data_IF_095607874622
#
_entry.id   IF_095607874622
#
_cell.length_a   1.000
_cell.length_b   1.000
_cell.length_c   1.000
_cell.angle_alpha   90.00
_cell.angle_beta   90.00
_cell.angle_gamma   90.00
#
_symmetry.space_group_name_H-M   'P 1'
#
loop_
_entity.id
_entity.type
_entity.pdbx_description
1 polymer ?
#
# COMPACT_ATOMS: atom_id res chain seq x y z
N UNK A 1 11.74 32.09 15.46
CA UNK A 1 11.02 31.10 16.36
C UNK A 1 10.00 30.63 15.48
N UNK A 2 10.09 29.10 14.72
CA UNK A 2 9.59 28.23 14.09
C UNK A 2 8.81 26.99 15.01
N UNK A 3 7.67 27.12 15.00
CA UNK A 3 6.47 26.56 15.70
C UNK A 3 6.57 25.32 15.36
N UNK A 4 6.49 24.19 16.38
CA UNK A 4 6.80 22.64 15.72
C UNK A 4 5.35 22.23 15.33
N UNK A 5 4.86 21.75 14.41
CA UNK A 5 3.74 21.15 14.15
C UNK A 5 4.59 19.51 14.51
N UNK A 6 4.11 19.22 15.84
CA UNK A 6 3.84 17.85 16.35
C UNK A 6 2.81 17.18 15.96
N UNK A 7 1.84 17.99 15.37
CA UNK A 7 0.47 17.50 15.21
C UNK A 7 0.23 17.73 13.78
N UNK A 8 -0.10 16.82 12.80
CA UNK A 8 -0.29 16.34 11.37
C UNK A 8 -2.06 17.22 11.72
N UNK A 9 -1.70 18.03 10.13
CA UNK A 9 -2.75 18.88 9.99
C UNK A 9 -4.25 18.26 9.56
N UNK A 10 -5.04 18.64 10.52
CA UNK A 10 -6.61 18.55 10.20
C UNK A 10 -7.22 17.52 8.81
N UNK A 11 -6.35 18.52 8.23
CA UNK A 11 -6.94 17.57 6.35
C UNK A 11 -6.43 16.77 5.61
N UNK A 12 -5.06 16.58 6.13
CA UNK A 12 -4.28 15.12 6.13
C UNK A 12 -4.76 13.95 6.86
N UNK A 13 -5.26 14.08 8.14
CA UNK A 13 -6.22 13.12 9.08
C UNK A 13 -6.86 12.62 8.43
N UNK A 14 -8.15 13.66 7.96
CA UNK A 14 -9.36 13.23 6.95
C UNK A 14 -8.92 12.55 5.73
N UNK A 15 -8.12 13.02 5.01
CA UNK A 15 -7.75 12.46 3.53
C UNK A 15 -6.72 11.21 3.68
N UNK A 16 -6.45 10.68 4.81
CA UNK A 16 -5.61 9.43 5.10
C UNK A 16 -6.70 8.61 5.79
N UNK A 17 -7.57 8.68 6.85
CA UNK A 17 -8.76 8.06 7.65
C UNK A 17 -10.08 7.73 6.12
N UNK A 18 -10.40 8.49 5.36
CA UNK A 18 -11.10 8.50 4.34
C UNK A 18 -10.70 7.51 3.09
N UNK A 19 -9.25 7.44 3.27
CA UNK A 19 -8.56 6.55 2.21
C UNK A 19 -8.17 5.26 2.48
N UNK A 20 -8.30 4.90 3.87
CA UNK A 20 -7.77 3.94 5.00
C UNK A 20 -9.11 3.03 4.73
N UNK A 21 -10.48 3.72 4.98
CA UNK A 21 -11.65 3.18 5.32
C UNK A 21 -12.02 2.74 3.57
N UNK A 22 -11.72 3.79 2.55
CA UNK A 22 -12.46 3.54 1.06
C UNK A 22 -11.51 2.03 0.71
N UNK A 23 -10.25 2.14 1.36
CA UNK A 23 -9.35 0.63 0.88
C UNK A 23 -10.55 -0.54 1.91
N UNK A 24 -11.20 -0.63 3.23
CA UNK A 24 -11.42 -1.72 3.71
C UNK A 24 -10.44 -2.43 4.59
N UNK A 25 -9.46 -0.94 5.37
CA UNK A 25 -8.80 -1.50 6.32
C UNK A 25 -9.48 -0.61 7.35
N UNK A 26 -9.42 -1.66 8.52
CA UNK A 26 -9.86 -1.13 9.92
C UNK A 26 -9.40 -0.07 10.83
N UNK A 27 -9.76 1.29 10.40
CA UNK A 27 -9.40 2.41 11.10
C UNK A 27 -9.75 1.99 12.92
N UNK A 28 -8.59 2.38 13.67
CA UNK A 28 -8.71 2.15 15.15
C UNK A 28 -8.49 3.06 15.56
N UNK A 29 -7.81 4.31 15.12
CA UNK A 29 -7.28 5.77 15.68
C UNK A 29 -7.60 6.77 14.35
N UNK A 30 -7.70 7.48 14.35
CA UNK A 30 -7.31 8.87 13.61
C UNK A 30 -7.15 10.58 14.65
N UNK A 31 -6.19 10.99 14.52
CA UNK A 31 -5.66 12.03 15.43
C UNK A 31 -4.65 12.99 15.49
N UNK A 32 -5.18 14.10 15.28
CA UNK A 32 -3.57 15.07 14.65
C UNK A 32 -2.65 14.58 15.10
N UNK A 33 -2.03 13.90 16.19
CA UNK A 33 -0.67 13.28 16.93
C UNK A 33 -0.31 12.02 16.30
N UNK A 34 -1.63 11.02 15.65
CA UNK A 34 -1.27 9.53 14.79
C UNK A 34 -2.93 9.10 14.25
N UNK A 35 -2.22 8.43 13.10
CA UNK A 35 -3.26 7.76 13.04
C UNK A 35 -2.78 5.64 12.91
N UNK A 36 -3.92 5.47 13.25
CA UNK A 36 -3.57 3.57 13.54
C UNK A 36 -4.74 2.88 13.02
N UNK A 37 -4.01 1.55 12.08
CA UNK A 37 -4.51 1.45 11.36
C UNK A 37 -4.72 -0.33 12.12
N UNK A 38 -5.97 -0.86 11.82
CA UNK A 38 -5.43 -2.70 12.49
C UNK A 38 -5.21 -3.37 11.12
N UNK A 39 -4.11 -3.88 11.69
CA UNK A 39 -3.55 -4.68 10.14
C UNK A 39 -4.04 -6.25 10.39
N UNK A 40 -4.93 -6.57 8.82
CA UNK A 40 -5.67 -7.57 8.67
C UNK A 40 -4.46 -8.75 8.16
N UNK A 41 -4.64 -10.12 7.50
CA UNK A 41 -3.76 -10.71 7.34
C UNK A 41 -3.09 -10.76 6.31
N UNK A 42 -3.72 -10.16 5.44
CA UNK A 42 -2.89 -9.63 4.22
C UNK A 42 -1.77 -8.62 4.63
N UNK A 43 -2.48 -7.33 5.04
CA UNK A 43 -1.90 -6.45 5.23
C UNK A 43 -0.18 -7.02 6.23
N UNK A 44 -0.71 -7.62 7.25
CA UNK A 44 0.29 -8.07 7.64
C UNK A 44 1.86 -8.99 7.04
N UNK A 45 0.85 -10.02 6.20
CA UNK A 45 1.94 -10.61 5.20
C UNK A 45 2.41 -9.33 4.45
N UNK A 46 1.97 -8.84 3.83
CA UNK A 46 2.67 -7.36 2.81
C UNK A 46 3.63 -6.83 4.06
N UNK A 47 3.65 -6.43 4.89
CA UNK A 47 4.46 -5.47 5.77
C UNK A 47 5.48 -6.19 6.55
N UNK A 48 5.46 -7.59 6.26
CA UNK A 48 6.37 -8.92 7.15
C UNK A 48 5.99 -8.37 8.76
N UNK A 49 4.80 -7.89 9.24
CA UNK A 49 4.44 -8.02 10.65
C UNK A 49 4.55 -9.27 11.63
N UNK A 50 5.23 -8.91 12.24
CA UNK A 50 5.25 -9.85 13.64
C UNK A 50 3.93 -10.55 14.25
N UNK A 51 3.78 -11.27 14.60
CA UNK A 51 2.80 -11.80 15.41
C UNK A 51 2.14 -11.20 16.33
N UNK A 52 3.19 -10.33 16.83
CA UNK A 52 2.76 -9.36 18.51
C UNK A 52 2.26 -8.04 17.39
N UNK A 53 2.44 -7.62 16.00
CA UNK A 53 2.19 -5.98 15.75
C UNK A 53 1.06 -6.28 15.36
N UNK A 54 -0.45 -5.21 15.51
CA UNK A 54 -1.50 -5.13 15.54
C UNK A 54 -1.74 -4.38 14.60
N UNK A 55 -0.71 -2.95 14.36
CA UNK A 55 -1.30 -1.35 14.26
C UNK A 55 -0.11 -1.40 13.01
N UNK A 56 -0.51 -0.96 11.97
CA UNK A 56 0.44 0.28 11.05
C UNK A 56 0.16 1.36 12.43
N UNK A 57 0.73 2.24 12.50
CA UNK A 57 0.82 3.64 12.87
C UNK A 57 1.43 4.54 11.89
N UNK A 58 0.87 5.61 11.71
CA UNK A 58 1.09 6.56 11.55
C UNK A 58 1.34 8.11 11.90
N UNK A 59 3.04 8.41 12.30
CA UNK A 59 2.92 9.39 12.94
C UNK A 59 2.90 10.92 11.87
N UNK A 60 3.56 11.92 12.32
CA UNK A 60 4.29 12.93 12.19
C UNK A 60 5.29 13.76 12.92
N UNK A 61 6.22 14.01 12.28
CA UNK A 61 7.48 14.74 12.63
C UNK A 61 7.82 16.27 11.76
N UNK A 62 8.50 17.00 12.52
CA UNK A 62 9.70 17.50 11.58
C UNK A 62 9.96 17.33 10.94
N UNK A 63 10.29 15.82 10.31
CA UNK A 63 10.89 15.07 8.80
C UNK A 63 9.37 15.45 8.06
N UNK A 64 8.39 14.96 8.13
CA UNK A 64 7.13 14.80 7.81
C UNK A 64 6.64 12.85 8.42
N UNK A 65 5.47 13.12 7.21
CA UNK A 65 4.72 11.67 7.70
C UNK A 65 5.73 10.81 8.02
N UNK A 66 5.41 9.86 9.03
CA UNK A 66 6.13 8.41 8.99
C UNK A 66 5.43 7.45 9.40
N UNK A 67 5.92 6.25 9.21
CA UNK A 67 5.08 4.93 9.50
C UNK A 67 6.07 3.75 10.54
N UNK A 68 5.06 3.30 11.21
CA UNK A 68 5.93 1.88 11.80
C UNK A 68 4.70 0.46 12.03
N UNK A 69 5.40 -0.53 12.62
CA UNK A 69 4.86 -0.92 12.98
C UNK A 69 4.76 -1.60 14.55
N UNK A 70 3.12 -1.55 14.86
CA UNK A 70 3.09 -1.69 16.72
C UNK A 70 2.60 -2.85 17.23
N UNK A 71 2.41 -3.45 18.50
CA UNK A 71 1.67 -4.34 19.30
C UNK A 71 0.22 -3.02 19.55
N UNK A 72 0.52 -1.60 20.26
CA UNK A 72 -0.32 -0.62 20.57
C UNK A 72 -0.30 0.40 19.88
N UNK A 73 -1.24 1.20 19.91
CA UNK A 73 -1.63 2.39 18.79
C UNK A 73 -0.63 3.73 19.33
N UNK A 74 0.21 3.36 20.71
CA UNK A 74 0.84 4.75 21.08
C UNK A 74 2.40 4.80 20.81
N UNK A 75 3.23 3.36 20.62
CA UNK A 75 4.54 3.60 20.48
C UNK A 75 5.04 3.24 19.18
N UNK A 76 5.70 3.65 18.47
CA UNK A 76 6.46 2.62 16.88
C UNK A 76 8.41 3.07 17.29
N UNK A 77 8.88 1.81 17.80
CA UNK A 77 10.16 1.86 17.85
C UNK A 77 11.27 2.45 17.22
N UNK A 78 10.85 1.98 15.30
CA UNK A 78 11.66 1.97 14.24
C UNK A 78 10.53 2.70 13.18
N UNK A 79 10.15 4.13 12.99
CA UNK A 79 9.75 4.81 12.38
C UNK A 79 10.44 4.78 10.76
N UNK A 80 9.54 4.74 9.98
CA UNK A 80 10.54 4.71 8.53
C UNK A 80 9.59 5.95 7.95
N UNK A 81 10.28 6.92 7.06
CA UNK A 81 9.62 8.28 6.76
C UNK A 81 8.71 7.39 5.19
N UNK A 82 7.16 8.90 5.01
CA UNK A 82 6.39 7.63 3.86
C UNK A 82 6.68 8.97 2.97
N UNK A 83 6.81 8.97 1.83
CA UNK A 83 7.12 9.73 0.88
C UNK A 83 5.56 10.81 0.66
N UNK A 84 5.57 12.07 0.05
CA UNK A 84 4.35 12.35 -0.35
C UNK A 84 4.41 14.01 0.26
N UNK A 85 4.06 15.09 -0.26
CA UNK A 85 4.17 16.40 0.21
C UNK A 85 2.61 16.96 0.15
N UNK A 86 1.91 16.07 -0.15
CA UNK A 86 0.15 16.55 -0.19
C UNK A 86 -0.84 15.32 0.46
N UNK A 87 -1.50 15.30 1.02
CA UNK A 87 -2.62 14.44 1.82
C UNK A 87 -2.85 13.26 0.76
N UNK A 88 -2.93 13.50 -0.41
CA UNK A 88 -3.26 12.88 -1.55
C UNK A 88 -1.92 11.64 -1.82
N UNK A 89 -0.86 12.22 -1.67
CA UNK A 89 0.16 11.43 -2.34
C UNK A 89 0.22 10.62 -1.03
N UNK A 90 0.56 10.97 -0.01
CA UNK A 90 0.67 10.65 1.27
C UNK A 90 -0.10 9.26 1.50
N UNK A 91 -1.45 9.46 1.43
CA UNK A 91 -2.66 8.38 1.20
C UNK A 91 -2.52 7.41 0.32
N UNK A 92 -1.63 7.95 -1.37
CA UNK A 92 -1.49 6.83 -2.02
C UNK A 92 -0.57 5.77 -1.64
N UNK A 93 0.59 6.72 -0.75
CA UNK A 93 1.88 5.78 -0.40
C UNK A 93 1.49 4.99 1.06
N UNK A 94 0.24 5.66 2.00
CA UNK A 94 -0.22 4.37 2.88
C UNK A 94 -0.79 3.44 1.97
N UNK A 95 -1.51 3.46 0.99
CA UNK A 95 -2.57 2.39 0.52
C UNK A 95 -1.38 1.48 -0.28
N UNK A 96 -0.35 2.13 -0.94
CA UNK A 96 0.63 0.59 -1.61
C UNK A 96 1.70 0.39 -0.39
N UNK A 97 1.94 0.45 0.62
CA UNK A 97 2.43 0.48 1.71
C UNK A 97 1.68 -1.32 2.39
N UNK A 98 0.00 -0.87 2.46
CA UNK A 98 -0.65 -1.75 2.87
C UNK A 98 -0.68 -2.94 2.44
N UNK A 99 -0.65 -2.65 0.85
CA UNK A 99 -0.84 -3.51 -0.37
C UNK A 99 0.35 -4.34 -0.45
N UNK A 100 1.53 -3.87 -0.45
CA UNK A 100 2.68 -4.29 -0.82
C UNK A 100 3.98 -4.70 -0.40
N UNK A 101 3.89 -3.44 1.35
CA UNK A 101 4.60 -3.52 1.56
C UNK A 101 5.93 -2.55 1.68
N UNK A 102 5.49 -1.25 0.91
CA UNK A 102 6.65 -0.58 0.07
C UNK A 102 5.69 0.82 -0.33
N UNK A 103 6.73 1.64 0.58
CA UNK A 103 5.60 3.01 0.20
C UNK A 103 5.99 4.13 -1.24
N UNK A 104 7.17 3.61 -1.82
CA UNK A 104 7.93 3.90 -2.97
C UNK A 104 6.91 2.98 -3.95
N UNK A 105 6.61 3.72 -5.42
CA UNK A 105 6.16 3.07 -6.38
C UNK A 105 7.23 2.59 -6.92
N UNK A 106 7.37 1.42 -7.45
CA UNK A 106 7.98 0.87 -8.32
C UNK A 106 7.61 0.33 -10.22
N UNK A 107 8.82 0.37 -10.90
CA UNK A 107 7.94 0.20 -12.04
C UNK A 107 7.74 -1.63 -12.25
N UNK A 108 6.55 -1.62 -12.74
CA UNK A 108 6.30 -3.39 -12.75
C UNK A 108 6.17 -3.91 -14.45
N UNK A 109 6.94 -4.90 -14.35
CA UNK A 109 6.18 -5.79 -15.64
C UNK A 109 5.61 -6.65 -15.89
N UNK A 110 4.60 -6.29 -16.36
CA UNK A 110 3.58 -8.25 -16.80
C UNK A 110 2.78 -8.06 -18.00
N UNK A 111 2.63 -9.28 -18.34
CA UNK A 111 1.62 -8.97 -19.61
C UNK A 111 0.50 -8.52 -18.90
N UNK A 112 -0.31 -7.91 -20.09
CA UNK A 112 -1.78 -7.55 -19.90
C UNK A 112 -2.69 -8.55 -21.14
N UNK A 113 -3.08 -9.21 -20.21
CA UNK A 113 -4.05 -10.30 -21.28
C UNK A 113 -5.21 -9.61 -22.11
N UNK A 114 -4.94 -10.44 -22.90
CA UNK A 114 -6.44 -9.34 -23.78
C UNK A 114 -7.99 -10.15 -23.64
N UNK A 115 -7.77 -10.97 -22.78
CA UNK A 115 -9.23 -11.25 -21.84
C UNK A 115 -8.68 -11.63 -20.16
N UNK A 116 -10.03 -11.58 -19.46
CA UNK A 116 -9.60 -12.10 -17.95
C UNK A 116 -9.20 -13.42 -18.21
N UNK A 117 -8.66 -13.49 -17.46
CA UNK A 117 -7.83 -15.02 -16.54
C UNK A 117 -9.22 -15.92 -16.63
N UNK A 118 -9.06 -16.94 -17.32
CA UNK A 118 -10.49 -18.25 -17.13
C UNK A 118 -9.63 -19.14 -15.78
N UNK A 119 -10.49 -20.14 -15.40
CA UNK A 119 -10.35 -20.98 -14.47
C UNK A 119 -8.61 -21.91 -14.54
N UNK A 120 -8.52 -21.79 -15.62
CA UNK A 120 -7.14 -22.54 -15.94
C UNK A 120 -5.76 -21.49 -15.79
N UNK A 121 -5.89 -20.68 -15.37
CA UNK A 121 -4.67 -19.50 -15.46
C UNK A 121 -4.11 -19.88 -14.20
N UNK A 122 -2.85 -20.21 -14.14
CA UNK A 122 -2.08 -20.57 -13.15
C UNK A 122 -1.32 -19.56 -12.98
N UNK A 123 -1.12 -18.01 -13.51
CA UNK A 123 0.05 -17.15 -13.51
C UNK A 123 -0.46 -15.92 -12.65
N UNK A 124 0.86 -15.57 -12.07
CA UNK A 124 0.79 -14.65 -10.58
C UNK A 124 -0.09 -13.70 -10.97
N UNK A 125 -0.77 -13.07 -10.11
CA UNK A 125 -1.53 -11.97 -10.16
C UNK A 125 -0.66 -10.76 -9.54
N UNK A 126 -0.02 -9.43 -10.04
CA UNK A 126 -0.15 -8.36 -9.48
C UNK A 126 -0.76 -7.62 -9.06
N UNK A 127 -1.04 -7.79 -7.33
CA UNK A 127 -1.95 -6.88 -6.79
C UNK A 127 -2.34 -5.28 -7.10
N UNK A 128 -1.30 -4.42 -7.06
CA UNK A 128 -1.37 -3.45 -7.91
C UNK A 128 -2.38 -3.17 -9.45
N UNK A 129 -2.58 -4.03 -10.22
CA UNK A 129 -2.80 -3.82 -11.82
C UNK A 129 -3.19 -4.82 -11.84
N UNK A 130 -3.38 -5.94 -11.11
CA UNK A 130 -4.04 -7.03 -11.54
C UNK A 130 -3.73 -7.60 -13.02
N UNK A 131 -2.54 -7.05 -13.31
CA UNK A 131 -1.28 -7.36 -14.06
C UNK A 131 -1.05 -8.85 -13.92
N UNK A 132 -0.76 -10.16 -14.98
CA UNK A 132 -0.07 -11.48 -14.75
C UNK A 132 1.64 -11.23 -15.49
N UNK A 133 2.15 -12.14 -14.27
CA UNK A 133 3.57 -12.70 -14.72
C UNK A 133 3.06 -13.73 -15.70
N UNK A 134 3.68 -14.13 -16.49
CA UNK A 134 3.08 -15.15 -17.17
C UNK A 134 4.32 -16.04 -16.39
N UNK A 135 3.28 -17.16 -16.31
CA UNK A 135 3.97 -18.57 -15.94
C UNK A 135 4.16 -19.10 -17.70
N UNK A 136 4.83 -19.57 -17.62
CA UNK A 136 5.76 -20.48 -18.86
C UNK A 136 5.00 -21.59 -19.43
N UNK A 137 4.65 -21.91 -18.21
CA UNK A 137 3.51 -23.35 -18.20
C UNK A 137 1.86 -23.31 -18.45
N UNK A 138 1.78 -21.93 -18.34
CA UNK A 138 0.38 -21.80 -18.16
C UNK A 138 -0.71 -21.92 -19.61
N UNK A 139 -1.83 -22.39 -19.34
CA UNK A 139 -2.15 -22.71 -20.41
C UNK A 139 -2.91 -21.91 -21.30
N UNK A 140 -3.02 -20.80 -20.59
CA UNK A 140 -4.22 -19.47 -21.45
C UNK A 140 -2.78 -18.29 -21.66
N UNK A 141 -1.77 -18.43 -21.15
CA UNK A 141 -0.68 -17.21 -20.83
C UNK A 141 0.62 -17.32 -21.42
N UNK A 142 1.20 -18.87 -20.81
CA UNK A 142 2.21 -19.03 -20.87
C UNK A 142 2.88 -18.62 -22.43
N UNK A 143 4.15 -19.10 -22.39
CA UNK A 143 5.07 -18.92 -23.30
C UNK A 143 5.07 -19.25 -25.12
N UNK A 144 3.80 -20.39 -25.15
CA UNK A 144 3.06 -20.85 -26.04
C UNK A 144 2.34 -19.54 -26.58
N UNK A 145 1.54 -19.09 -25.65
CA UNK A 145 0.60 -17.69 -26.34
C UNK A 145 1.16 -16.33 -26.54
N UNK A 146 2.87 -15.93 -25.99
CA UNK A 146 2.91 -14.97 -26.80
C UNK A 146 2.82 -13.77 -25.89
N UNK A 147 1.99 -13.78 -24.72
CA UNK A 147 1.33 -12.48 -24.25
C UNK A 147 2.04 -11.05 -24.44
N UNK A 148 1.16 -10.10 -24.87
CA UNK A 148 2.03 -8.73 -24.69
C UNK A 148 2.50 -8.39 -23.27
N UNK A 149 3.67 -7.79 -23.04
CA UNK A 149 4.60 -7.77 -22.08
C UNK A 149 4.51 -5.96 -21.71
N UNK A 150 3.78 -5.51 -21.10
CA UNK A 150 3.94 -4.14 -20.96
C UNK A 150 4.57 -3.63 -19.44
N UNK A 151 4.88 -2.37 -19.78
CA UNK A 151 6.09 -1.60 -18.24
C UNK A 151 5.22 -0.13 -18.19
N UNK A 152 4.70 0.19 -16.58
CA UNK A 152 4.44 1.03 -16.18
C UNK A 152 4.87 1.05 -14.96
N UNK A 153 4.97 2.36 -14.17
CA UNK A 153 5.00 2.79 -12.83
C UNK A 153 3.49 2.56 -12.18
N UNK A 154 3.82 1.52 -10.91
CA UNK A 154 2.53 1.42 -9.72
C UNK A 154 2.18 2.49 -9.75
N UNK A 155 2.33 3.64 -9.56
CA UNK A 155 1.64 5.04 -9.26
C UNK A 155 0.31 4.97 -10.70
N UNK A 156 0.81 4.61 -11.86
CA UNK A 156 -0.59 4.60 -12.99
C UNK A 156 -1.27 3.11 -13.18
N UNK A 157 -0.96 2.73 -12.30
CA UNK A 157 -2.30 1.96 -11.82
C UNK A 157 -4.01 2.41 -11.70
N UNK A 158 -4.56 1.84 -12.76
CA UNK A 158 -6.23 2.11 -12.29
C UNK A 158 -6.54 2.16 -10.65
N UNK A 159 -6.82 2.36 -9.76
CA UNK A 159 -7.42 1.90 -8.56
C UNK A 159 -8.78 0.97 -8.86
N UNK A 160 -8.73 -0.27 -7.70
CA UNK A 160 -9.76 -0.94 -8.17
C UNK A 160 -9.57 -2.40 -9.30
N UNK A 161 -8.42 -2.05 -10.10
CA UNK A 161 -7.65 -2.96 -11.11
C UNK A 161 -7.40 -4.01 -10.41
#
# INVERSE_FOLDING_TARGET
MTTFADEMPEPWVRALADHIEAGGWGLADAHESAIAVHLGDTARGALGAADTDRYLVIGWSAAGADWGLAASRGHVPHPQLLPGDTPVQLAAAVGRLMRTGRAEPREIRHAVPYGAPGEACTCERITACRGLIPDADCPEHGDRRNPAMTWHWEALCPPGA
#
